data_IF_097605248491
#
_entry.id   IF_097605248491
#
_cell.length_a   1.000
_cell.length_b   1.000
_cell.length_c   1.000
_cell.angle_alpha   90.00
_cell.angle_beta   90.00
_cell.angle_gamma   90.00
#
_symmetry.space_group_name_H-M   'P 1'
#
loop_
_entity.id
_entity.type
_entity.pdbx_description
1 polymer ?
#
# COMPACT_ATOMS: atom_id res chain seq x y z
N UNK A 1 45.17 -43.06 -35.74
CA UNK A 1 44.91 -41.79 -34.40
C UNK A 1 43.04 -42.20 -34.26
N UNK A 2 42.95 -42.61 -33.06
CA UNK A 2 41.24 -42.89 -32.73
C UNK A 2 40.21 -41.87 -32.75
N UNK A 3 39.57 -41.85 -33.50
CA UNK A 3 38.68 -41.36 -34.01
C UNK A 3 37.01 -41.66 -33.17
N UNK A 4 37.13 -43.20 -32.66
CA UNK A 4 36.56 -43.28 -31.29
C UNK A 4 36.33 -42.60 -30.27
N UNK A 5 37.45 -41.72 -29.73
CA UNK A 5 37.88 -40.79 -28.66
C UNK A 5 37.20 -39.40 -28.98
N UNK A 6 37.22 -38.96 -29.75
CA UNK A 6 36.87 -37.71 -30.44
C UNK A 6 35.08 -37.91 -30.51
N UNK A 7 34.68 -38.94 -31.08
CA UNK A 7 32.98 -38.61 -30.81
C UNK A 7 32.12 -39.16 -29.65
N UNK A 8 33.37 -39.66 -28.84
CA UNK A 8 32.48 -40.02 -27.28
C UNK A 8 32.75 -38.37 -26.44
N UNK A 9 33.66 -37.46 -26.53
CA UNK A 9 33.82 -36.57 -26.24
C UNK A 9 32.45 -35.43 -26.74
N UNK A 10 32.13 -35.19 -27.91
CA UNK A 10 31.15 -34.73 -28.38
C UNK A 10 30.05 -34.94 -27.89
N UNK A 11 29.56 -36.59 -27.68
CA UNK A 11 28.77 -37.38 -27.27
C UNK A 11 28.12 -36.61 -25.79
N UNK A 12 29.13 -36.13 -24.90
CA UNK A 12 29.20 -36.32 -23.63
C UNK A 12 29.05 -34.58 -23.64
N UNK A 13 30.12 -33.40 -24.09
CA UNK A 13 29.45 -32.23 -24.41
C UNK A 13 28.16 -31.64 -24.68
N UNK A 14 27.52 -32.86 -25.79
CA UNK A 14 26.10 -32.26 -26.41
C UNK A 14 25.53 -33.01 -25.34
N UNK A 15 25.23 -33.75 -24.29
CA UNK A 15 24.24 -33.74 -23.50
C UNK A 15 24.39 -32.88 -21.93
N UNK A 16 25.74 -32.76 -21.98
CA UNK A 16 25.93 -31.69 -21.01
C UNK A 16 25.40 -29.57 -20.88
N UNK A 17 25.34 -29.69 -22.47
CA UNK A 17 24.68 -28.33 -22.61
C UNK A 17 23.12 -27.98 -22.75
N UNK A 18 22.36 -29.62 -22.96
CA UNK A 18 21.19 -29.54 -22.64
C UNK A 18 20.20 -29.63 -21.74
N UNK A 19 21.41 -29.57 -20.54
CA UNK A 19 21.15 -29.63 -19.15
C UNK A 19 21.37 -28.52 -18.08
N UNK A 20 21.91 -27.62 -18.89
CA UNK A 20 22.14 -26.44 -17.90
C UNK A 20 21.40 -25.13 -18.37
N UNK A 21 19.77 -25.37 -18.81
CA UNK A 21 18.52 -24.91 -19.11
C UNK A 21 18.18 -24.76 -17.70
N UNK A 22 17.99 -23.78 -16.58
CA UNK A 22 17.57 -23.33 -15.47
C UNK A 22 16.52 -24.07 -15.45
N UNK A 23 16.16 -25.71 -15.11
CA UNK A 23 15.42 -26.04 -14.24
C UNK A 23 15.30 -25.55 -13.15
N UNK A 24 15.20 -24.06 -12.69
CA UNK A 24 15.11 -23.28 -11.38
C UNK A 24 14.07 -24.52 -10.25
N UNK A 25 14.13 -25.42 -10.18
CA UNK A 25 13.06 -25.92 -9.10
C UNK A 25 12.12 -25.42 -9.18
N UNK A 26 10.97 -25.39 -10.35
CA UNK A 26 9.57 -25.15 -9.67
C UNK A 26 9.73 -26.19 -8.54
N UNK A 27 9.27 -26.04 -7.59
CA UNK A 27 8.36 -26.70 -6.09
C UNK A 27 7.44 -26.75 -6.84
N UNK A 28 6.90 -28.00 -6.90
CA UNK A 28 5.68 -28.22 -7.75
C UNK A 28 4.63 -27.81 -6.52
N UNK A 29 4.17 -26.39 -6.36
CA UNK A 29 3.51 -26.28 -4.98
C UNK A 29 2.00 -26.31 -5.94
N UNK A 30 1.48 -27.58 -5.63
CA UNK A 30 0.16 -27.85 -5.45
C UNK A 30 -0.89 -26.91 -5.65
N UNK A 31 -0.44 -25.68 -4.65
CA UNK A 31 -1.39 -24.54 -4.44
C UNK A 31 -1.82 -23.90 -5.54
N UNK A 32 -2.32 -23.55 -6.52
CA UNK A 32 -3.02 -22.46 -7.47
C UNK A 32 -3.42 -21.19 -6.76
N UNK A 33 -3.48 -20.77 -7.97
CA UNK A 33 -3.85 -19.43 -7.22
C UNK A 33 -4.22 -18.68 -8.17
N UNK A 34 -5.68 -18.19 -8.56
CA UNK A 34 -6.46 -17.32 -9.58
C UNK A 34 -6.46 -16.23 -9.42
N UNK A 35 -5.29 -15.65 -10.46
CA UNK A 35 -5.16 -14.09 -10.98
C UNK A 35 -6.65 -13.49 -11.78
N UNK A 36 -7.65 -12.77 -11.32
CA UNK A 36 -8.44 -12.01 -12.42
C UNK A 36 -8.51 -10.88 -12.68
N UNK A 37 -7.60 -9.98 -13.33
CA UNK A 37 -7.13 -8.97 -14.23
C UNK A 37 -8.13 -7.41 -13.34
N UNK A 38 -8.07 -7.16 -12.25
CA UNK A 38 -8.92 -6.40 -11.56
C UNK A 38 -8.46 -5.65 -10.64
N UNK A 39 -8.86 -4.91 -10.77
CA UNK A 39 -8.42 -3.77 -9.26
C UNK A 39 -9.88 -3.27 -8.52
N UNK A 40 -9.86 -3.68 -7.35
CA UNK A 40 -10.95 -3.36 -6.36
C UNK A 40 -10.49 -1.71 -5.75
N UNK A 41 -12.00 -1.56 -5.28
CA UNK A 41 -11.80 -0.60 -3.72
C UNK A 41 -12.38 -0.49 -3.16
N UNK A 42 -12.29 -0.21 -1.43
CA UNK A 42 -12.95 -0.38 -0.65
C UNK A 42 -14.32 0.06 -0.21
N UNK A 43 -14.71 0.98 -1.23
CA UNK A 43 -15.79 1.84 -1.47
C UNK A 43 -16.30 2.58 -2.92
N UNK A 44 -17.62 2.15 -2.66
CA UNK A 44 -18.45 2.55 -4.44
C UNK A 44 -17.76 3.98 -4.08
N UNK A 45 -17.34 4.74 -5.72
CA UNK A 45 -17.11 5.82 -5.89
C UNK A 45 -15.84 6.64 -5.15
N UNK A 46 -15.11 6.17 -4.50
CA UNK A 46 -13.91 6.91 -3.53
C UNK A 46 -12.53 6.43 -5.22
N UNK A 47 -12.89 6.47 -6.45
CA UNK A 47 -11.78 6.91 -7.09
C UNK A 47 -11.53 8.30 -7.12
N UNK A 48 -10.28 8.49 -6.79
CA UNK A 48 -10.18 10.22 -6.20
C UNK A 48 -9.20 9.98 -7.47
N UNK A 49 -8.24 9.40 -7.64
CA UNK A 49 -7.01 9.04 -8.46
C UNK A 49 -7.21 7.82 -9.34
N UNK A 50 -8.00 6.85 -9.03
CA UNK A 50 -7.72 5.75 -9.75
C UNK A 50 -8.66 5.59 -10.92
N UNK A 51 -8.15 6.33 -11.86
CA UNK A 51 -8.94 6.59 -13.39
C UNK A 51 -8.97 4.91 -14.11
N UNK A 52 -9.62 4.75 -15.32
CA UNK A 52 -9.64 3.22 -16.00
C UNK A 52 -8.02 3.53 -16.19
N UNK A 53 -7.73 4.64 -16.73
CA UNK A 53 -6.09 4.50 -17.37
C UNK A 53 -5.26 4.40 -16.29
N UNK A 54 -5.24 3.97 -15.00
CA UNK A 54 -4.18 4.26 -14.07
C UNK A 54 -4.70 2.66 -13.43
N UNK A 55 -5.94 2.11 -13.62
CA UNK A 55 -6.64 0.39 -13.53
C UNK A 55 -5.75 0.24 -14.21
N UNK A 56 -6.30 0.18 -15.19
CA UNK A 56 -5.30 -0.84 -16.72
C UNK A 56 -4.01 -0.87 -16.13
N UNK A 57 -3.19 0.29 -16.05
CA UNK A 57 -1.29 0.43 -16.30
C UNK A 57 -1.49 -0.77 -14.34
N UNK A 58 -2.06 -0.47 -13.51
CA UNK A 58 -1.29 -1.45 -12.36
C UNK A 58 -2.38 -2.38 -12.75
N UNK A 59 -2.89 -3.15 -13.26
CA UNK A 59 -3.71 -4.62 -14.01
C UNK A 59 -2.32 -4.98 -14.82
N UNK A 60 -1.95 -4.53 -15.55
CA UNK A 60 -0.33 -4.72 -16.67
C UNK A 60 0.30 -5.43 -15.68
N UNK A 61 0.87 -4.09 -15.05
CA UNK A 61 2.14 -4.47 -14.17
C UNK A 61 1.84 -5.33 -12.96
N UNK A 62 0.74 -5.56 -12.84
CA UNK A 62 0.68 -7.02 -11.79
C UNK A 62 0.52 -7.96 -12.52
N UNK A 63 -0.12 -8.33 -13.34
CA UNK A 63 0.41 -9.20 -14.56
C UNK A 63 1.47 -9.80 -14.74
N UNK A 64 2.13 -8.47 -15.44
CA UNK A 64 3.73 -9.01 -15.43
C UNK A 64 4.21 -9.44 -14.15
N UNK A 65 4.42 -8.32 -13.21
CA UNK A 65 5.27 -8.78 -11.81
C UNK A 65 4.85 -10.23 -11.31
N UNK A 66 3.65 -10.74 -11.70
CA UNK A 66 3.67 -12.32 -11.14
C UNK A 66 3.88 -13.30 -12.47
N UNK A 67 4.03 -12.81 -13.36
CA UNK A 67 4.81 -13.82 -14.55
C UNK A 67 6.64 -13.62 -14.15
N UNK A 68 7.14 -12.87 -13.91
CA UNK A 68 8.55 -11.94 -13.37
C UNK A 68 9.31 -13.50 -11.78
N UNK A 69 7.94 -12.99 -10.84
CA UNK A 69 7.99 -13.63 -10.09
C UNK A 69 7.79 -15.30 -9.99
N UNK A 70 6.92 -15.72 -10.80
CA UNK A 70 6.92 -16.98 -11.22
C UNK A 70 8.05 -18.14 -12.00
N UNK A 71 8.53 -17.31 -13.02
CA UNK A 71 9.76 -17.19 -13.64
C UNK A 71 10.67 -17.44 -12.68
N UNK A 72 11.13 -16.44 -11.95
CA UNK A 72 12.38 -16.31 -10.71
C UNK A 72 11.85 -17.30 -9.57
N UNK A 73 10.92 -18.12 -9.56
CA UNK A 73 10.72 -19.31 -8.54
C UNK A 73 10.29 -18.87 -7.52
N UNK A 74 10.17 -17.36 -7.12
CA UNK A 74 9.73 -16.29 -6.36
C UNK A 74 8.31 -16.23 -5.61
N UNK A 75 7.28 -16.77 -6.62
CA UNK A 75 6.26 -17.12 -5.72
C UNK A 75 6.25 -18.82 -4.90
N UNK A 76 4.93 -18.52 -4.03
CA UNK A 76 4.79 -19.83 -2.99
C UNK A 76 3.63 -20.65 -3.97
N UNK A 77 3.13 -20.02 -5.11
CA UNK A 77 2.07 -20.74 -5.54
C UNK A 77 2.28 -20.31 -7.29
N UNK A 78 1.23 -21.52 -8.03
CA UNK A 78 1.11 -21.42 -9.42
C UNK A 78 0.32 -20.36 -9.51
N UNK A 79 0.31 -19.19 -10.92
CA UNK A 79 -0.90 -18.60 -10.84
C UNK A 79 -1.56 -18.68 -12.53
N UNK A 80 -2.97 -18.60 -12.43
CA UNK A 80 -3.47 -19.31 -13.18
C UNK A 80 -4.17 -18.16 -13.58
N UNK A 81 -4.12 -17.34 -15.03
CA UNK A 81 -5.28 -16.08 -15.43
C UNK A 81 -6.42 -16.84 -15.48
N UNK A 82 -7.36 -15.91 -14.57
CA UNK A 82 -8.84 -16.32 -15.22
C UNK A 82 -9.47 -15.08 -16.26
N UNK A 83 -10.77 -15.22 -16.50
CA UNK A 83 -11.28 -14.27 -16.69
C UNK A 83 -12.19 -13.37 -16.52
N UNK A 84 -11.69 -11.79 -16.52
CA UNK A 84 -12.15 -10.69 -15.31
C UNK A 84 -13.89 -11.20 -14.76
N UNK A 85 -14.44 -11.36 -16.17
CA UNK A 85 -15.85 -11.85 -15.15
C UNK A 85 -16.62 -12.51 -14.95
N UNK A 86 -15.47 -13.55 -14.39
CA UNK A 86 -16.01 -14.90 -13.39
C UNK A 86 -15.61 -14.46 -11.92
N UNK A 87 -15.72 -13.11 -11.34
CA UNK A 87 -16.05 -12.78 -10.10
C UNK A 87 -16.73 -12.00 -9.57
N UNK A 88 -17.61 -11.70 -10.75
CA UNK A 88 -18.88 -10.67 -10.26
C UNK A 88 -19.76 -11.51 -10.05
N UNK A 89 -20.41 -11.37 -9.07
CA UNK A 89 -21.74 -12.47 -9.13
C UNK A 89 -21.54 -13.45 -8.41
N UNK A 90 -20.18 -13.46 -7.40
CA UNK A 90 -19.97 -14.90 -6.71
C UNK A 90 -20.87 -14.35 -5.50
N UNK A 91 -22.19 -14.56 -5.44
CA UNK A 91 -23.12 -15.14 -4.60
C UNK A 91 -23.58 -16.24 -4.20
N UNK A 92 -22.97 -17.56 -5.37
CA UNK A 92 -22.96 -18.61 -4.38
C UNK A 92 -21.87 -19.51 -4.58
N UNK A 93 -22.39 -20.42 -3.68
CA UNK A 93 -21.30 -21.24 -3.10
C UNK A 93 -20.43 -21.87 -4.59
N UNK A 94 -18.58 -21.62 -4.26
CA UNK A 94 -18.22 -22.29 -5.31
C UNK A 94 -17.53 -24.16 -4.57
N UNK A 95 -17.99 -24.92 -5.28
CA UNK A 95 -17.94 -26.40 -5.20
C UNK A 95 -16.46 -26.40 -4.02
N UNK A 96 -16.30 -27.63 -3.78
CA UNK A 96 -15.38 -27.97 -2.88
C UNK A 96 -13.97 -27.83 -3.34
N UNK A 97 -13.42 -27.96 -4.72
CA UNK A 97 -12.35 -27.54 -5.38
C UNK A 97 -11.90 -26.10 -4.66
N UNK A 98 -11.54 -25.74 -3.92
CA UNK A 98 -11.61 -24.46 -3.52
C UNK A 98 -10.55 -23.57 -3.89
N UNK A 99 -11.32 -22.59 -4.85
CA UNK A 99 -10.35 -21.69 -5.74
C UNK A 99 -9.68 -20.71 -4.31
N UNK A 100 -8.62 -20.61 -4.47
CA UNK A 100 -7.88 -19.42 -4.23
C UNK A 100 -7.69 -18.40 -5.49
N UNK A 101 -8.27 -16.82 -5.12
CA UNK A 101 -7.89 -16.11 -5.93
C UNK A 101 -6.93 -14.96 -5.54
N UNK A 102 -6.51 -14.21 -6.03
CA UNK A 102 -5.24 -13.04 -6.14
C UNK A 102 -6.23 -11.85 -6.73
N UNK A 103 -6.61 -10.47 -5.50
CA UNK A 103 -7.39 -9.71 -5.29
C UNK A 103 -6.77 -8.48 -5.36
N UNK A 104 -6.12 -7.71 -5.70
CA UNK A 104 -5.64 -5.88 -5.76
C UNK A 104 -6.85 -5.42 -5.19
N UNK A 105 -6.69 -4.98 -3.89
CA UNK A 105 -7.48 -3.19 -3.32
C UNK A 105 -7.03 -2.16 -2.87
N UNK A 106 -7.42 -1.33 -3.83
CA UNK A 106 -6.88 0.07 -3.62
C UNK A 106 -7.58 0.78 -2.67
N UNK A 107 -6.40 1.35 -1.60
CA UNK A 107 -6.48 1.76 -0.02
C UNK A 107 -6.49 2.80 0.41
N UNK A 108 -5.83 3.19 -0.27
CA UNK A 108 -5.42 4.85 -0.82
C UNK A 108 -5.20 5.59 -2.29
N UNK A 109 -5.60 6.23 -2.73
CA UNK A 109 -5.63 6.88 -4.03
C UNK A 109 -5.47 8.20 -4.25
N UNK A 110 -4.43 8.77 -3.04
CA UNK A 110 -4.74 10.71 -2.45
C UNK A 110 -3.88 11.26 -3.01
N UNK A 111 -4.37 12.50 -2.85
CA UNK A 111 -3.41 13.83 -3.56
C UNK A 111 -3.51 14.49 -2.06
N UNK A 112 -2.64 15.17 -1.57
CA UNK A 112 -2.58 16.20 -0.41
C UNK A 112 -1.84 17.49 -1.30
N UNK A 113 -2.51 18.32 -1.64
CA UNK A 113 -1.99 19.71 -2.41
C UNK A 113 -1.03 20.82 -1.34
N UNK A 114 -0.48 21.49 -1.80
CA UNK A 114 -0.17 22.72 -1.02
C UNK A 114 0.35 23.78 -2.39
N UNK A 115 -0.87 24.84 -1.65
CA UNK A 115 -0.20 26.42 -2.44
C UNK A 115 0.49 27.13 -2.12
N UNK A 116 1.41 27.85 -2.11
CA UNK A 116 2.47 28.75 -1.66
C UNK A 116 2.37 29.97 -2.33
N UNK A 117 1.77 31.03 -1.81
CA UNK A 117 1.90 32.41 -2.31
C UNK A 117 2.61 33.19 -1.22
N UNK A 118 4.00 34.09 -2.49
CA UNK A 118 4.92 34.61 -2.40
C UNK A 118 4.41 36.24 -3.22
N UNK A 119 3.94 37.13 -2.24
CA UNK A 119 3.17 38.09 -3.03
C UNK A 119 2.19 37.88 -4.11
N UNK A 120 2.30 38.37 -5.44
CA UNK A 120 1.50 38.07 -6.63
C UNK A 120 1.68 36.49 -7.03
N UNK A 121 2.73 35.65 -6.50
CA UNK A 121 3.38 35.00 -6.93
C UNK A 121 2.90 33.85 -6.00
N UNK A 122 2.61 32.48 -7.35
CA UNK A 122 1.65 31.30 -6.96
C UNK A 122 2.59 29.97 -7.12
N UNK A 123 3.18 29.22 -5.92
CA UNK A 123 3.84 27.81 -6.30
C UNK A 123 3.08 26.75 -5.76
N UNK A 124 3.28 25.50 -6.25
CA UNK A 124 1.94 24.31 -6.24
C UNK A 124 3.41 23.16 -5.60
N UNK A 125 2.92 22.62 -4.73
CA UNK A 125 3.60 21.05 -4.26
C UNK A 125 2.55 20.25 -4.10
N UNK A 126 2.52 18.76 -4.67
CA UNK A 126 1.55 17.71 -4.26
C UNK A 126 2.76 16.47 -3.97
N UNK A 127 1.42 16.04 -2.99
CA UNK A 127 2.08 14.91 -2.74
C UNK A 127 1.02 13.80 -2.72
N UNK A 128 1.49 12.96 -3.68
CA UNK A 128 0.58 11.72 -4.52
C UNK A 128 0.87 10.41 -3.37
N UNK A 129 -0.17 9.99 -2.82
CA UNK A 129 -0.03 8.57 -2.36
C UNK A 129 -0.49 7.71 -3.12
N UNK A 130 -0.26 6.18 -2.88
CA UNK A 130 -0.69 5.37 -3.28
C UNK A 130 -0.80 4.30 -2.39
N UNK A 131 -1.59 3.33 -2.07
CA UNK A 131 -2.00 2.18 -1.12
C UNK A 131 -2.35 1.27 -1.86
N UNK A 132 -1.84 0.12 -2.01
CA UNK A 132 -2.18 -1.59 -2.76
C UNK A 132 -1.90 -2.57 -2.36
N UNK A 133 -2.88 -3.41 -1.44
CA UNK A 133 -3.37 -4.50 -0.65
C UNK A 133 -3.60 -5.69 -1.94
N UNK A 134 -2.61 -6.59 -2.41
CA UNK A 134 -2.97 -7.46 -2.74
C UNK A 134 -3.22 -8.74 -1.64
N UNK A 135 -4.35 -9.05 -1.74
CA UNK A 135 -5.16 -9.91 -0.72
C UNK A 135 -5.28 -11.38 -1.30
N UNK A 136 -4.65 -12.48 -1.17
CA UNK A 136 -5.05 -13.90 -1.46
C UNK A 136 -6.45 -14.21 -0.58
N UNK A 137 -7.10 -14.48 -0.79
CA UNK A 137 -8.46 -15.08 -0.90
C UNK A 137 -8.91 -16.32 -1.15
N UNK A 138 -9.96 -17.30 -0.25
CA UNK A 138 -10.24 -18.32 -0.56
C UNK A 138 -12.01 -18.56 -0.84
N UNK A 139 -12.51 -19.07 -1.46
CA UNK A 139 -13.97 -19.29 -1.90
C UNK A 139 -14.22 -18.99 -0.12
N UNK A 140 -15.64 -18.61 -0.02
CA UNK A 140 -16.22 -18.36 1.38
C UNK A 140 -16.85 -19.83 1.68
N UNK A 141 -18.11 -19.83 2.27
CA UNK A 141 -18.84 -21.31 2.61
C UNK A 141 -20.36 -21.23 2.49
N UNK A 142 -20.93 -22.06 2.13
CA UNK A 142 -22.35 -21.87 1.77
C UNK A 142 -22.87 -20.89 3.28
N UNK A 143 -22.46 -21.01 4.23
CA UNK A 143 -23.28 -20.39 5.30
C UNK A 143 -22.16 -18.90 5.68
N UNK A 144 -21.05 -18.45 4.50
CA UNK A 144 -20.53 -17.35 4.58
C UNK A 144 -20.09 -16.68 2.98
N UNK A 145 -21.14 -16.23 2.00
CA UNK A 145 -20.79 -16.06 1.15
C UNK A 145 -20.42 -15.14 0.69
N UNK A 146 -19.33 -15.17 -0.54
CA UNK A 146 -18.12 -14.50 -0.69
C UNK A 146 -16.93 -15.22 -0.62
N UNK A 147 -15.65 -14.27 -0.51
CA UNK A 147 -14.20 -14.38 -0.52
C UNK A 147 -13.96 -14.10 1.04
N UNK A 148 -13.20 -14.88 1.39
CA UNK A 148 -12.23 -15.20 2.35
C UNK A 148 -10.76 -14.68 2.30
N UNK A 149 -10.68 -13.36 3.00
CA UNK A 149 -9.03 -13.39 3.11
C UNK A 149 -8.02 -13.79 3.78
N UNK A 150 -7.00 -14.37 3.29
CA UNK A 150 -6.06 -15.48 3.82
C UNK A 150 -5.36 -14.74 4.32
N UNK A 151 -4.30 -13.67 3.97
CA UNK A 151 -3.13 -13.06 3.73
C UNK A 151 -2.88 -11.65 2.48
N UNK A 152 -2.31 -10.80 2.72
CA UNK A 152 -2.28 -9.51 2.47
C UNK A 152 -0.98 -9.32 2.20
N UNK A 153 -0.57 -9.36 0.89
CA UNK A 153 0.59 -8.05 0.36
C UNK A 153 0.52 -6.32 0.60
N UNK A 154 0.37 -5.84 1.72
CA UNK A 154 0.72 -4.36 1.52
C UNK A 154 1.35 -3.58 1.02
N UNK A 155 1.09 -2.78 -0.03
CA UNK A 155 2.35 -1.34 -0.77
C UNK A 155 1.91 -0.50 -0.05
N UNK A 156 2.41 0.50 -0.08
CA UNK A 156 2.65 1.38 0.14
C UNK A 156 3.32 2.23 -0.32
N UNK A 157 3.11 3.88 -0.72
CA UNK A 157 4.28 4.72 -1.25
C UNK A 157 3.62 6.08 -1.50
N UNK A 158 4.43 6.92 -2.04
CA UNK A 158 3.90 8.03 -1.84
C UNK A 158 5.45 9.09 -2.91
N UNK A 159 4.75 9.99 -3.89
CA UNK A 159 5.88 10.50 -4.61
C UNK A 159 5.33 12.21 -3.95
N UNK A 160 6.30 13.59 -4.23
CA UNK A 160 6.38 14.47 -4.30
C UNK A 160 6.76 15.43 -5.32
N UNK A 161 5.40 15.99 -5.93
CA UNK A 161 5.91 16.51 -7.39
C UNK A 161 6.07 18.04 -6.65
N UNK A 162 6.60 19.09 -7.34
CA UNK A 162 6.91 20.88 -7.33
C UNK A 162 7.64 21.20 -5.67
N UNK A 163 8.40 19.74 -5.14
CA UNK A 163 9.69 20.11 -4.22
C UNK A 163 11.03 20.07 -4.74
N UNK A 164 11.71 21.31 -4.66
CA UNK A 164 12.73 21.30 -5.16
C UNK A 164 13.88 20.48 -4.17
N UNK A 165 13.77 19.94 -3.37
CA UNK A 165 14.56 19.03 -2.59
C UNK A 165 14.46 17.63 -2.56
N UNK A 166 13.26 17.62 -3.68
CA UNK A 166 12.87 15.67 -3.63
C UNK A 166 12.97 15.79 -5.19
N UNK A 167 13.33 14.53 -5.80
CA UNK A 167 13.32 13.56 -7.20
C UNK A 167 13.35 14.85 -8.62
N UNK A 168 14.87 15.89 -8.09
CA UNK A 168 14.83 16.83 -9.01
C UNK A 168 13.79 17.78 -9.19
N UNK A 169 12.74 18.01 -8.67
CA UNK A 169 11.37 18.97 -8.91
C UNK A 169 11.83 20.16 -9.02
N UNK A 170 10.93 20.40 -10.39
CA UNK A 170 11.20 22.63 -10.23
C UNK A 170 9.87 22.87 -9.17
N UNK A 171 9.90 24.18 -8.85
CA UNK A 171 8.99 24.63 -8.09
C UNK A 171 7.71 24.62 -9.45
N UNK A 172 6.35 24.57 -9.20
CA UNK A 172 5.43 24.52 -10.25
C UNK A 172 4.55 25.61 -10.06
N UNK A 173 4.47 26.55 -11.11
CA UNK A 173 3.87 27.49 -11.19
C UNK A 173 2.48 27.55 -10.96
N UNK A 174 1.40 26.18 -11.68
CA UNK A 174 -0.07 25.70 -11.56
C UNK A 174 0.07 24.76 -10.97
N UNK A 175 -1.22 24.35 -10.52
CA UNK A 175 -1.66 22.73 -9.85
C UNK A 175 -1.55 22.03 -10.77
N UNK A 176 -1.01 21.07 -10.59
CA UNK A 176 -1.12 19.51 -11.46
C UNK A 176 -2.99 19.57 -11.71
N UNK A 177 -3.28 19.24 -12.93
CA UNK A 177 -4.68 18.71 -13.39
C UNK A 177 -4.67 17.21 -12.84
N UNK A 178 -6.32 16.92 -12.83
CA UNK A 178 -6.82 15.37 -12.04
C UNK A 178 -5.97 14.38 -13.35
N UNK A 179 -6.05 14.60 -14.66
CA UNK A 179 -5.50 13.51 -15.23
C UNK A 179 -3.80 13.72 -15.03
N UNK A 180 -2.57 14.49 -14.92
CA UNK A 180 -1.62 14.37 -14.13
C UNK A 180 -0.85 14.14 -13.02
N UNK A 181 -2.09 14.52 -11.71
CA UNK A 181 -2.16 13.23 -10.71
C UNK A 181 -2.26 12.10 -10.55
N UNK A 182 -3.33 11.71 -11.61
CA UNK A 182 -4.03 10.22 -11.64
C UNK A 182 -2.94 9.43 -12.43
N UNK A 183 -1.63 10.26 -13.46
CA UNK A 183 -1.30 9.51 -14.16
C UNK A 183 0.11 9.13 -13.04
N UNK A 184 0.35 10.08 -12.30
CA UNK A 184 1.53 10.19 -10.84
C UNK A 184 1.28 9.29 -9.83
N UNK A 185 0.22 9.18 -9.84
CA UNK A 185 -0.57 7.87 -9.39
C UNK A 185 -0.16 6.27 -9.53
N UNK A 186 -0.70 6.43 -10.90
CA UNK A 186 -0.22 5.09 -11.72
C UNK A 186 0.84 5.23 -11.60
N UNK A 187 1.83 5.69 -12.14
CA UNK A 187 3.23 5.70 -12.03
C UNK A 187 3.91 5.12 -10.87
N UNK A 188 3.40 5.91 -9.51
CA UNK A 188 3.82 5.24 -8.25
C UNK A 188 3.53 4.10 -7.74
N UNK A 189 2.21 3.60 -8.26
CA UNK A 189 1.54 2.17 -7.92
C UNK A 189 1.96 1.04 -8.71
N UNK A 190 2.69 1.36 -9.68
CA UNK A 190 3.46 0.73 -10.95
C UNK A 190 4.98 0.45 -10.45
N UNK A 191 5.83 1.61 -9.65
CA UNK A 191 7.09 1.37 -9.01
C UNK A 191 6.94 0.38 -7.83
N UNK A 192 5.57 0.56 -6.98
CA UNK A 192 5.51 -0.07 -5.77
C UNK A 192 5.43 -1.69 -6.05
N UNK A 193 4.67 -1.99 -7.62
CA UNK A 193 4.49 -3.59 -7.30
C UNK A 193 5.85 -3.94 -8.02
N UNK A 194 6.46 -3.27 -8.54
CA UNK A 194 8.07 -4.14 -8.25
C UNK A 194 8.29 -4.06 -7.18
N UNK A 195 8.41 -4.16 -5.95
CA UNK A 195 9.07 -4.16 -5.00
C UNK A 195 7.89 -5.45 -4.01
N UNK A 196 6.81 -6.06 -4.97
CA UNK A 196 6.10 -7.00 -4.53
C UNK A 196 6.80 -8.08 -4.25
N UNK A 197 6.62 -8.90 -2.55
CA UNK A 197 7.21 -10.11 -2.04
C UNK A 197 6.05 -10.89 -1.64
N UNK A 198 6.28 -11.92 -1.74
CA UNK A 198 5.42 -12.99 -1.05
C UNK A 198 5.93 -14.10 -0.12
N UNK A 199 7.12 -13.60 0.65
CA UNK A 199 7.40 -14.57 1.74
C UNK A 199 6.93 -14.37 2.32
N UNK A 200 6.24 -13.50 3.05
CA UNK A 200 5.15 -13.19 4.34
C UNK A 200 4.00 -14.48 4.32
N UNK A 201 3.42 -14.07 2.64
CA UNK A 201 1.86 -14.96 2.25
C UNK A 201 2.28 -16.64 2.29
N UNK A 202 3.87 -16.85 2.18
CA UNK A 202 4.25 -18.16 1.87
C UNK A 202 3.98 -19.16 2.99
N UNK A 203 3.81 -18.33 4.73
CA UNK A 203 3.69 -19.43 5.28
C UNK A 203 2.43 -19.25 5.55
N UNK A 204 1.26 -18.27 5.77
CA UNK A 204 0.01 -18.50 5.84
C UNK A 204 -0.55 -19.42 4.78
N UNK A 205 -0.30 -19.34 3.56
CA UNK A 205 -0.80 -20.64 2.53
C UNK A 205 -0.08 -22.17 3.36
N UNK A 206 0.39 -22.30 3.67
CA UNK A 206 0.55 -23.71 3.96
C UNK A 206 -0.52 -24.49 5.14
N UNK A 207 -0.77 -23.48 5.66
CA UNK A 207 -2.14 -24.52 6.65
C UNK A 207 -3.15 -24.11 6.06
N UNK A 208 -3.81 -23.22 5.04
CA UNK A 208 -5.12 -22.83 4.50
C UNK A 208 -6.46 -23.68 4.42
N UNK A 209 -5.97 -24.66 4.58
CA UNK A 209 -6.94 -26.25 4.21
C UNK A 209 -7.51 -26.03 5.74
N UNK A 210 -7.00 -26.29 6.45
CA UNK A 210 -6.93 -26.41 8.10
C UNK A 210 -7.24 -25.19 8.95
N UNK A 211 -6.89 -23.86 8.63
CA UNK A 211 -7.22 -23.02 9.76
C UNK A 211 -8.54 -21.81 9.38
N UNK A 212 -8.61 -22.15 7.83
CA UNK A 212 -9.92 -21.54 6.99
C UNK A 212 -9.90 -19.91 7.60
N UNK A 213 -8.87 -19.12 8.57
CA UNK A 213 -8.46 -18.19 9.04
C UNK A 213 -7.29 -17.74 9.24
N UNK A 214 -6.81 -17.22 8.81
CA UNK A 214 -5.00 -16.87 9.01
C UNK A 214 -4.60 -17.02 10.57
N UNK A 215 -4.11 -17.56 11.32
CA UNK A 215 -3.67 -17.77 12.50
C UNK A 215 -2.59 -16.73 12.79
N UNK A 216 -3.31 -15.61 13.90
CA UNK A 216 -2.51 -14.22 14.36
C UNK A 216 -2.35 -13.00 13.06
N UNK A 217 -3.22 -12.71 13.02
CA UNK A 217 -3.10 -11.31 12.02
C UNK A 217 -2.92 -9.87 13.02
N UNK A 218 -2.25 -8.95 12.41
CA UNK A 218 -2.20 -7.01 12.99
C UNK A 218 -3.38 -6.77 12.58
N UNK A 219 -3.58 -5.92 13.13
CA UNK A 219 -4.42 -4.99 12.12
C UNK A 219 -4.57 -3.36 12.80
N UNK A 220 -4.93 -2.26 12.24
CA UNK A 220 -4.39 -0.77 12.25
C UNK A 220 -5.83 -0.99 12.55
N UNK A 221 -6.99 -0.98 13.74
CA UNK A 221 -8.27 -0.83 14.02
C UNK A 221 -8.67 0.84 13.87
N UNK A 222 -8.12 1.68 14.07
CA UNK A 222 -8.12 2.98 14.30
C UNK A 222 -7.06 3.83 13.75
N UNK A 223 -7.65 5.08 13.09
CA UNK A 223 -6.37 6.42 13.11
C UNK A 223 -6.95 7.48 13.72
N UNK A 224 -6.63 7.53 14.83
CA UNK A 224 -6.97 9.10 15.69
C UNK A 224 -6.73 10.45 14.97
N UNK A 225 -7.30 11.45 14.86
CA UNK A 225 -6.72 12.67 15.03
C UNK A 225 -6.56 13.79 16.10
N UNK A 226 -6.14 13.33 17.04
CA UNK A 226 -6.21 14.35 18.53
C UNK A 226 -5.91 15.41 18.82
N UNK A 227 -5.42 15.83 18.01
CA UNK A 227 -4.45 17.19 18.08
C UNK A 227 -5.68 17.98 17.85
N UNK A 228 -5.86 19.65 18.23
CA UNK A 228 -6.72 20.16 17.63
C UNK A 228 -6.17 21.16 16.64
N UNK A 229 -4.86 21.27 16.60
CA UNK A 229 -4.10 21.88 15.33
C UNK A 229 -4.09 20.95 13.95
N UNK A 230 -3.76 19.70 14.42
CA UNK A 230 -3.72 18.69 12.94
C UNK A 230 -5.27 18.94 12.34
N UNK A 231 -6.62 18.78 13.38
CA UNK A 231 -7.69 18.80 12.96
C UNK A 231 -8.22 19.90 11.85
N UNK A 232 -7.60 21.08 12.78
CA UNK A 232 -7.38 22.21 12.07
C UNK A 232 -7.02 22.22 10.54
N UNK A 233 -5.81 21.63 10.45
CA UNK A 233 -5.30 21.65 9.25
C UNK A 233 -5.70 20.57 8.19
N UNK A 234 -6.23 19.30 8.47
CA UNK A 234 -6.95 18.49 7.89
C UNK A 234 -8.18 18.79 7.57
N UNK A 235 -9.27 19.75 8.13
CA UNK A 235 -10.34 20.14 7.86
C UNK A 235 -11.11 19.33 6.87
N UNK A 236 -11.87 18.46 7.06
CA UNK A 236 -12.69 17.56 5.49
C UNK A 236 -11.78 16.90 4.89
N UNK A 237 -10.52 16.72 5.53
CA UNK A 237 -9.65 15.89 4.98
C UNK A 237 -8.72 14.42 5.61
N UNK A 238 -9.94 14.35 6.46
CA UNK A 238 -9.46 13.36 8.23
C UNK A 238 -9.41 11.92 7.43
N UNK A 239 -10.16 11.48 6.48
CA UNK A 239 -10.09 10.26 6.36
C UNK A 239 -9.02 9.78 5.39
N UNK A 240 -8.73 10.46 4.33
CA UNK A 240 -7.73 10.48 3.52
C UNK A 240 -6.29 10.55 4.68
N UNK A 241 -5.94 11.21 5.35
CA UNK A 241 -5.04 11.18 6.05
C UNK A 241 -4.99 10.02 6.90
N UNK A 242 -5.61 9.49 7.56
CA UNK A 242 -6.52 8.36 8.20
C UNK A 242 -5.86 7.15 7.49
N UNK A 243 -6.36 7.03 6.12
CA UNK A 243 -5.91 6.03 5.57
C UNK A 243 -4.48 5.70 5.07
N UNK A 244 -3.96 7.09 4.93
CA UNK A 244 -2.51 7.13 4.19
C UNK A 244 -1.34 6.62 5.83
N UNK A 245 -1.46 7.31 6.60
CA UNK A 245 -1.06 6.62 7.96
C UNK A 245 -1.48 5.21 8.14
N UNK A 246 -2.50 4.80 8.34
CA UNK A 246 -2.78 3.14 8.41
C UNK A 246 -1.78 2.23 7.52
N UNK A 247 -2.21 2.73 6.25
CA UNK A 247 -1.28 2.18 5.26
C UNK A 247 -0.28 1.72 4.92
N UNK A 248 0.52 2.67 5.72
CA UNK A 248 2.18 3.45 5.68
C UNK A 248 2.27 1.97 7.02
N UNK A 249 1.71 2.31 8.13
CA UNK A 249 2.22 1.18 9.45
C UNK A 249 1.45 -0.20 8.79
N UNK A 250 1.17 -0.36 7.96
CA UNK A 250 0.89 -1.82 8.38
C UNK A 250 1.95 -2.31 6.91
N UNK A 251 2.00 -1.75 5.66
CA UNK A 251 3.38 -2.11 4.96
C UNK A 251 4.54 -2.25 5.59
N UNK A 252 5.27 -1.07 6.56
CA UNK A 252 6.15 -1.18 7.32
C UNK A 252 6.57 -1.94 8.22
N UNK A 253 5.00 -2.50 9.11
CA UNK A 253 5.10 -3.42 10.21
C UNK A 253 5.41 -4.76 9.44
N UNK A 254 4.59 -5.34 8.10
CA UNK A 254 4.49 -6.61 7.62
C UNK A 254 6.20 -6.71 6.93
N UNK A 255 6.45 -5.97 6.73
CA UNK A 255 8.05 -5.71 5.93
C UNK A 255 9.30 -6.36 7.09
N UNK A 256 9.00 -4.87 7.94
CA UNK A 256 9.67 -5.62 9.58
C UNK A 256 10.10 -6.58 10.27
N UNK A 257 9.06 -7.32 10.66
CA UNK A 257 8.23 -8.05 11.48
C UNK A 257 8.18 -9.15 10.64
N UNK A 258 7.72 -9.55 9.12
CA UNK A 258 7.70 -10.79 8.71
C UNK A 258 5.88 -11.32 9.42
N UNK A 259 5.14 -10.28 10.40
CA UNK A 259 4.20 -10.76 10.55
C UNK A 259 3.08 -10.59 9.61
N UNK A 260 2.06 -11.05 9.56
CA UNK A 260 0.42 -11.08 8.42
C UNK A 260 -0.03 -9.76 9.53
N UNK A 261 -0.50 -8.81 8.33
CA UNK A 261 -1.41 -7.29 8.29
C UNK A 261 -2.67 -7.43 7.90
N UNK A 262 -3.65 -7.59 8.58
CA UNK A 262 -4.74 -6.88 7.83
C UNK A 262 -5.19 -6.01 7.11
N UNK A 263 -5.95 -5.34 6.04
CA UNK A 263 -6.41 -4.22 5.82
C UNK A 263 -6.93 -3.78 6.64
N UNK A 264 -6.31 -1.99 7.39
CA UNK A 264 -6.50 -0.90 7.75
C UNK A 264 -8.14 -1.10 7.90
N UNK A 265 -8.73 -0.36 9.38
CA UNK A 265 -10.37 -0.58 9.71
C UNK A 265 -10.63 1.23 9.14
N UNK A 266 -10.21 2.00 9.21
CA UNK A 266 -10.42 3.30 9.30
C UNK A 266 -11.21 3.98 8.56
N UNK A 267 -11.88 3.34 7.54
CA UNK A 267 -12.93 4.14 6.46
C UNK A 267 -13.98 3.15 6.33
N UNK A 268 -13.89 2.16 6.38
CA UNK A 268 -15.12 0.95 5.94
C UNK A 268 -15.84 0.96 7.31
N UNK A 269 -17.11 0.83 6.85
CA UNK A 269 -18.24 0.28 7.44
C UNK A 269 -17.84 -1.83 7.36
N UNK A 270 -17.01 -1.68 8.40
CA UNK A 270 -16.98 -3.10 8.33
C UNK A 270 -18.05 -3.63 9.74
N UNK A 271 -18.17 -4.49 8.80
CA UNK A 271 -19.67 -5.31 9.80
C UNK A 271 -19.41 -6.47 10.54
N UNK A 272 -19.34 -6.37 11.42
CA UNK A 272 -19.13 -7.06 12.35
C UNK A 272 -20.09 -8.58 12.31
N UNK A 273 -19.66 -9.82 11.76
CA UNK A 273 -20.47 -10.58 11.59
C UNK A 273 -20.63 -11.75 13.08
N UNK A 274 -21.83 -10.76 14.12
CA UNK A 274 -22.24 -11.32 15.81
C UNK A 274 -22.43 -13.29 15.34
N UNK A 275 -22.39 -13.86 14.85
CA UNK A 275 -22.42 -15.23 14.27
C UNK A 275 -21.03 -16.12 14.45
N UNK A 276 -19.71 -15.14 14.23
CA UNK A 276 -18.61 -16.15 13.45
C UNK A 276 -17.81 -15.26 14.10
N UNK A 277 -17.34 -14.40 14.68
CA UNK A 277 -16.35 -13.41 14.50
C UNK A 277 -15.57 -12.91 13.34
N UNK A 278 -16.48 -12.72 12.59
CA UNK A 278 -15.64 -12.23 11.51
C UNK A 278 -15.92 -10.60 10.96
N UNK A 279 -15.12 -10.25 10.52
CA UNK A 279 -15.29 -8.59 9.58
C UNK A 279 -15.16 -9.14 8.12
N UNK A 280 -16.86 -8.59 8.00
CA UNK A 280 -16.84 -8.01 6.56
C UNK A 280 -17.00 -6.58 5.72
N UNK A 281 -16.82 -6.77 4.82
CA UNK A 281 -16.72 -4.99 3.79
C UNK A 281 -16.83 -5.84 2.65
N UNK A 282 -18.23 -5.33 1.34
CA UNK A 282 -17.88 -4.62 -0.06
C UNK A 282 -16.54 -3.94 -0.27
N UNK A 283 -16.01 -4.70 -1.83
CA UNK A 283 -15.11 -4.14 -2.21
C UNK A 283 -15.80 -4.27 -4.02
N UNK A 284 -15.27 -3.04 -4.57
CA UNK A 284 -15.70 -2.63 -5.95
C UNK A 284 -15.20 -2.89 -6.91
N UNK A 285 -15.51 -2.68 -7.82
CA UNK A 285 -14.47 -2.65 -9.36
C UNK A 285 -15.85 -2.33 -10.54
N UNK A 286 -15.30 -1.72 -11.48
CA UNK A 286 -16.47 -1.37 -13.06
C UNK A 286 -16.85 -2.76 -12.95
N UNK A 287 -16.79 -3.96 -13.31
CA UNK A 287 -17.49 -4.97 -13.12
C UNK A 287 -18.37 -5.32 -12.34
N UNK A 288 -18.23 -5.14 -11.20
CA UNK A 288 -19.29 -5.24 -10.48
C UNK A 288 -18.32 -5.47 -8.89
N UNK A 289 -19.02 -6.24 -8.09
CA UNK A 289 -18.69 -6.25 -6.25
C UNK A 289 -18.93 -7.21 -5.71
N UNK A 290 -17.43 -7.98 -4.93
CA UNK A 290 -17.49 -8.56 -4.46
C UNK A 290 -17.67 -8.51 -2.67
N UNK A 291 -18.36 -9.67 -2.56
CA UNK A 291 -18.16 -9.55 -0.41
C UNK A 291 -17.11 -10.32 -0.20
N UNK A 292 -16.01 -9.47 0.40
CA UNK A 292 -15.00 -9.84 1.70
C UNK A 292 -14.96 -10.42 3.18
N UNK A 293 -14.85 -11.29 3.65
CA UNK A 293 -14.82 -11.92 4.71
C UNK A 293 -13.27 -11.62 5.43
N UNK A 294 -12.81 -11.86 6.68
CA UNK A 294 -11.88 -11.63 7.09
C UNK A 294 -12.31 -12.29 8.75
N UNK A 295 -10.97 -12.52 9.48
CA UNK A 295 -11.44 -13.33 10.55
C UNK A 295 -10.72 -12.22 11.37
N UNK A 296 -11.45 -12.05 12.82
CA UNK A 296 -10.83 -11.76 13.70
C UNK A 296 -9.33 -11.16 13.80
N UNK A 297 -8.32 -9.67 14.31
CA UNK A 297 -7.09 -9.80 14.26
C UNK A 297 -6.94 -10.54 15.31
N UNK A 298 -5.52 -10.94 15.73
CA UNK A 298 -5.25 -11.57 16.42
C UNK A 298 -4.28 -10.66 18.11
N UNK A 299 -4.12 -9.64 16.90
CA UNK A 299 -3.96 -8.23 17.66
C UNK A 299 -4.45 -7.19 17.37
N UNK A 300 -4.37 -5.82 17.78
CA UNK A 300 -5.11 -4.59 17.30
C UNK A 300 -4.04 -3.11 17.50
N UNK A 301 -3.85 -2.59 17.01
CA UNK A 301 -3.06 -0.98 16.57
C UNK A 301 -4.24 0.19 16.54
N UNK A 302 -3.89 0.60 17.53
CA UNK A 302 -4.79 2.31 17.51
C UNK A 302 -3.39 3.17 16.90
N UNK A 303 -3.28 3.96 16.28
CA UNK A 303 -3.04 5.07 15.83
C UNK A 303 -3.53 6.32 15.96
N UNK A 304 -2.09 7.16 16.83
CA UNK A 304 -3.00 8.84 16.74
C UNK A 304 -2.01 9.80 16.22
N UNK A 305 -2.66 10.70 15.48
CA UNK A 305 -1.95 12.17 15.21
C UNK A 305 -1.92 12.90 16.51
N UNK A 306 -1.09 12.90 17.21
CA UNK A 306 -0.95 13.28 18.56
C UNK A 306 -0.86 14.73 18.80
N UNK A 307 -0.25 15.10 17.84
CA UNK A 307 0.28 16.85 18.05
C UNK A 307 1.28 17.47 17.17
N UNK A 308 0.77 18.27 16.80
CA UNK A 308 1.33 19.04 15.77
C UNK A 308 1.64 20.64 16.02
N UNK A 309 3.19 20.92 16.11
CA UNK A 309 3.77 22.30 16.00
C UNK A 309 4.54 22.53 15.12
N UNK A 310 4.77 24.49 15.32
CA UNK A 310 5.71 24.75 14.10
C UNK A 310 6.26 26.17 14.92
N UNK A 311 7.51 26.35 14.37
CA UNK A 311 8.46 27.62 15.11
C UNK A 311 8.90 27.77 14.15
N UNK A 312 9.41 29.55 14.16
CA UNK A 312 10.33 29.50 13.23
C UNK A 312 11.79 29.96 13.52
N UNK A 313 12.67 29.05 13.09
CA UNK A 313 14.30 29.10 13.50
C UNK A 313 14.88 29.97 12.86
N UNK A 314 15.46 30.74 13.73
CA UNK A 314 16.77 31.94 13.19
C UNK A 314 17.64 31.71 13.51
N UNK A 315 18.67 31.47 12.24
CA UNK A 315 19.77 30.96 12.02
C UNK A 315 20.59 31.73 12.29
N UNK A 316 22.09 31.50 12.70
CA UNK A 316 22.89 32.67 13.29
C UNK A 316 23.42 34.04 11.98
N UNK A 317 22.80 33.85 11.41
CA UNK A 317 22.25 35.13 10.33
C UNK A 317 20.67 35.09 9.87
N UNK A 318 20.54 36.54 10.78
CA UNK A 318 19.19 36.55 10.00
C UNK A 318 19.14 37.36 8.64
N UNK A 319 18.53 36.56 7.82
CA UNK A 319 18.31 36.83 6.47
C UNK A 319 16.38 37.64 6.63
N UNK A 320 16.53 39.23 5.60
CA UNK A 320 15.77 39.72 5.65
C UNK A 320 14.65 39.29 4.57
N UNK A 321 14.91 38.07 3.69
CA UNK A 321 14.69 37.50 2.96
C UNK A 321 14.27 35.97 2.66
N UNK A 322 14.20 35.34 3.74
CA UNK A 322 14.27 33.97 4.11
C UNK A 322 13.79 33.41 5.81
N UNK A 323 12.85 33.04 5.62
CA UNK A 323 12.78 32.01 7.35
C UNK A 323 12.70 30.78 7.19
N UNK A 324 13.28 30.17 7.82
CA UNK A 324 13.17 28.78 7.96
C UNK A 324 12.11 28.51 8.89
N UNK A 325 10.99 27.53 8.66
CA UNK A 325 10.31 26.71 9.90
C UNK A 325 10.05 25.69 10.19
N UNK A 326 10.46 25.30 11.26
CA UNK A 326 10.52 23.88 11.27
C UNK A 326 8.84 23.59 11.48
N UNK A 327 8.69 22.19 11.33
CA UNK A 327 7.70 22.01 11.50
C UNK A 327 7.73 20.26 12.08
N UNK A 328 7.15 19.87 13.35
CA UNK A 328 6.74 19.05 14.41
C UNK A 328 5.62 18.23 14.92
N UNK A 329 5.49 17.15 14.67
CA UNK A 329 4.67 16.19 14.39
C UNK A 329 4.58 15.24 15.40
N UNK A 330 3.69 14.60 16.09
CA UNK A 330 3.67 13.32 16.63
C UNK A 330 3.09 12.55 17.07
N UNK A 331 3.29 10.95 16.65
CA UNK A 331 2.35 9.86 16.42
C UNK A 331 2.53 9.01 17.54
N UNK A 332 1.23 8.23 18.19
CA UNK A 332 1.06 7.86 19.01
C UNK A 332 0.23 6.54 18.65
N UNK A 333 0.96 5.15 19.24
CA UNK A 333 0.64 4.02 19.01
C UNK A 333 0.15 3.23 20.29
N UNK A 334 -1.25 2.82 20.17
CA UNK A 334 -1.45 2.25 21.72
C UNK A 334 -2.15 0.51 20.99
N UNK A 335 -1.31 -0.25 22.01
CA UNK A 335 -1.78 -1.74 21.53
C UNK A 335 -2.73 -2.38 22.67
N UNK A 336 -3.35 -3.67 22.42
CA UNK A 336 -4.38 -4.23 22.83
C UNK A 336 -4.16 -4.52 24.28
N UNK A 337 -2.44 -4.64 25.00
CA UNK A 337 -2.37 -4.58 26.40
C UNK A 337 -2.11 -2.89 27.13
N UNK A 338 -3.05 -2.30 26.07
CA UNK A 338 -2.91 -0.59 26.68
C UNK A 338 -1.30 -0.38 26.72
N UNK A 339 -0.08 -0.44 26.19
CA UNK A 339 1.02 0.15 26.19
C UNK A 339 1.00 1.22 25.04
N UNK A 340 1.34 2.40 25.09
CA UNK A 340 1.46 3.67 24.85
C UNK A 340 3.12 3.50 24.06
N UNK A 341 3.22 4.09 22.70
CA UNK A 341 4.59 4.56 22.59
C UNK A 341 4.26 5.90 21.73
N UNK A 342 5.07 6.60 21.81
CA UNK A 342 4.62 8.23 21.22
C UNK A 342 6.26 8.38 20.62
N UNK A 343 6.02 8.51 19.23
CA UNK A 343 7.32 8.95 18.14
C UNK A 343 6.96 10.38 17.37
N UNK A 344 8.20 11.48 17.96
CA UNK A 344 8.22 12.96 17.16
C UNK A 344 9.28 12.61 15.95
N UNK A 345 8.52 13.61 14.79
CA UNK A 345 9.81 14.01 14.00
C UNK A 345 9.69 15.55 13.34
N UNK A 346 10.19 15.70 12.65
CA UNK A 346 10.41 17.05 12.06
C UNK A 346 11.23 17.08 10.89
N UNK A 347 10.64 18.60 9.99
CA UNK A 347 10.81 19.00 8.87
C UNK A 347 10.89 20.39 9.24
N UNK A 348 12.08 20.98 8.37
CA UNK A 348 12.18 22.41 7.84
C UNK A 348 12.11 22.93 7.11
N UNK A 349 11.16 23.83 6.80
CA UNK A 349 10.97 24.48 5.26
C UNK A 349 11.45 25.96 5.17
N UNK A 350 12.15 25.96 4.22
CA UNK A 350 12.73 27.32 3.57
C UNK A 350 11.56 28.16 3.02
N UNK A 351 10.89 29.42 3.67
CA UNK A 351 10.06 30.12 3.54
C UNK A 351 10.46 31.46 2.69
N UNK A 352 10.67 31.82 1.61
CA UNK A 352 11.51 32.94 1.12
C UNK A 352 10.09 34.05 0.73
N UNK A 353 10.51 35.58 1.27
CA UNK A 353 9.77 36.66 1.61
C UNK A 353 10.24 37.66 0.23
N UNK A 354 9.54 37.90 0.14
CA UNK A 354 9.75 39.52 -1.05
C UNK A 354 9.24 40.52 0.04
N UNK A 355 10.22 41.73 0.19
CA UNK A 355 9.81 42.32 1.17
C UNK A 355 8.76 42.81 1.16
N UNK A 356 7.84 43.49 2.53
CA UNK A 356 6.46 43.47 2.61
C UNK A 356 5.55 42.20 2.35
N UNK A 357 5.75 41.23 1.65
CA UNK A 357 4.76 40.04 1.58
C UNK A 357 4.72 39.18 2.74
N UNK A 358 3.66 38.47 2.60
CA UNK A 358 2.95 37.60 3.74
C UNK A 358 3.46 36.67 2.74
N UNK A 359 3.66 35.03 3.21
CA UNK A 359 3.82 33.95 2.77
C UNK A 359 2.39 32.94 3.06
N UNK A 360 1.74 32.80 2.96
CA UNK A 360 0.69 31.88 3.42
C UNK A 360 1.44 30.29 2.48
N UNK A 361 0.83 29.36 3.49
CA UNK A 361 1.14 27.90 3.25
C UNK A 361 0.65 26.88 3.42
N UNK A 362 -0.43 26.38 2.64
CA UNK A 362 -1.41 25.26 3.24
C UNK A 362 -0.43 23.94 3.80
N UNK A 363 -0.35 23.65 5.13
CA UNK A 363 0.24 22.87 5.61
C UNK A 363 0.02 21.47 5.52
N UNK A 364 -0.96 21.00 5.10
CA UNK A 364 -1.09 19.77 4.71
C UNK A 364 -0.28 18.46 3.89
N UNK A 365 0.28 18.95 3.13
CA UNK A 365 1.56 18.28 2.52
C UNK A 365 2.86 17.96 3.17
N UNK A 366 3.12 19.00 4.27
CA UNK A 366 4.38 18.76 5.52
C UNK A 366 4.10 18.17 6.54
N UNK A 367 2.78 18.11 6.97
CA UNK A 367 2.48 16.98 7.74
C UNK A 367 1.79 15.84 7.57
N UNK A 368 1.39 15.70 6.11
CA UNK A 368 1.14 14.21 5.55
C UNK A 368 2.55 13.49 5.61
N UNK A 369 3.35 13.94 4.88
CA UNK A 369 4.73 13.62 5.02
C UNK A 369 5.73 13.31 6.01
N UNK A 370 5.35 13.90 7.39
CA UNK A 370 5.92 13.93 8.48
C UNK A 370 4.96 12.59 8.97
N UNK A 371 4.06 12.49 8.88
CA UNK A 371 3.16 11.41 9.73
C UNK A 371 3.38 10.06 8.93
N UNK A 372 3.48 10.02 7.70
CA UNK A 372 3.96 8.83 6.35
C UNK A 372 5.10 8.40 7.24
N UNK A 373 6.24 9.23 7.67
CA UNK A 373 7.98 9.02 8.27
C UNK A 373 7.69 8.59 9.59
N UNK A 374 6.84 9.33 10.40
CA UNK A 374 6.43 8.61 11.81
C UNK A 374 5.65 7.35 11.73
N UNK A 375 4.87 7.18 10.88
CA UNK A 375 3.96 5.95 10.67
C UNK A 375 5.30 4.60 10.49
N UNK A 376 5.89 4.83 9.63
CA UNK A 376 7.23 3.69 9.09
C UNK A 376 8.08 3.81 10.17
N UNK A 377 8.32 4.56 10.66
CA UNK A 377 9.16 4.52 12.18
C UNK A 377 8.87 4.05 13.55
N UNK A 378 7.78 4.00 13.75
CA UNK A 378 7.01 3.54 14.14
C UNK A 378 6.43 1.82 14.23
N UNK A 379 6.02 1.38 12.88
CA UNK A 379 6.14 0.16 12.27
C UNK A 379 7.03 -0.99 12.63
N UNK A 380 8.53 0.04 12.19
CA UNK A 380 10.12 -0.73 12.00
C UNK A 380 10.45 -0.74 13.81
N UNK A 381 9.97 -0.46 15.08
CA UNK A 381 10.54 -0.36 16.49
C UNK A 381 10.93 -2.46 16.47
N UNK A 382 11.95 -2.66 16.43
CA UNK A 382 12.16 -3.49 16.90
C UNK A 382 11.14 -3.62 18.38
N UNK A 383 10.66 -4.75 19.00
CA UNK A 383 9.85 -4.95 20.57
C UNK A 383 11.32 -5.36 21.07
#
# INVERSE_FOLDING_TARGET
MNCKKIMRSLLVAGMALSMTMSQAMAKESSLQVSWYPEVYTMHAGQDNLLSNNARQQIKDAISARLKDLAAAGKLPFAVKQGASGSLNNVQESFSDDVPLSLLPIVVVDESFDTHITIGDTSAWRHVIASGLNIAICSAGTADDAGMKMLAVVPLSGYTVIGDPNENGGKIMPKALTATEKSNAYAALSVAMIKDMDFNTVAKALKNWQKDKVSPVTTQVADVKISSKKAQGIFHGKGVQLRNLIANVYSAEYQKATGNLVMPPRIATSFQQQAQKNMYAFEMHCPSGKVMMSMGEPGKTVVLDFSGAAEAEVTGKKASNIRKDVLYKAWLKKTTDDGKEVVLDDYMVEPQFKKAGSNIDVDKKDIYARLEMKLAKKMAAQKR
#
